data_IF_302087059859
#
_entry.id   IF_302087059859
#
_cell.length_a   1.000
_cell.length_b   1.000
_cell.length_c   1.000
_cell.angle_alpha   90.00
_cell.angle_beta   90.00
_cell.angle_gamma   90.00
#
_symmetry.space_group_name_H-M   'P 1'
#
loop_
_entity.id
_entity.type
_entity.pdbx_description
1 polymer ?
#
# COMPACT_ATOMS: atom_id res chain seq x y z
N UNK A 1 -8.76 7.06 12.81
CA UNK A 1 -9.42 6.60 11.37
C UNK A 1 -11.07 5.96 11.66
N UNK A 2 -11.01 4.36 12.13
CA UNK A 2 -11.79 3.90 12.08
C UNK A 2 -12.88 4.46 13.61
N UNK A 3 -12.08 4.76 14.94
CA UNK A 3 -12.89 5.38 15.61
C UNK A 3 -13.58 7.14 15.46
N UNK A 4 -13.50 7.08 14.28
CA UNK A 4 -13.61 8.90 13.47
C UNK A 4 -14.22 8.59 12.83
N UNK A 5 -14.77 7.57 12.26
CA UNK A 5 -15.20 7.22 10.87
C UNK A 5 -14.65 7.31 9.51
N UNK A 6 -13.41 7.99 9.98
CA UNK A 6 -12.92 8.23 8.02
C UNK A 6 -12.48 7.49 7.73
N UNK A 7 -12.76 7.80 6.69
CA UNK A 7 -12.34 6.68 5.09
C UNK A 7 -11.30 7.01 4.31
N UNK A 8 -10.34 6.59 4.04
CA UNK A 8 -9.59 7.08 2.78
C UNK A 8 -10.59 7.17 1.35
N UNK A 9 -9.91 8.19 1.00
CA UNK A 9 -10.29 8.69 -0.37
C UNK A 9 -9.45 8.10 -1.04
N UNK A 10 -10.12 7.20 -2.25
CA UNK A 10 -9.09 6.95 -3.10
C UNK A 10 -9.63 8.10 -4.44
N UNK A 11 -8.78 8.94 -4.75
CA UNK A 11 -8.55 9.80 -6.33
C UNK A 11 -8.15 8.51 -7.51
N UNK A 12 -8.55 8.79 -8.37
CA UNK A 12 -8.25 8.17 -9.96
C UNK A 12 -6.94 8.26 -9.96
N UNK A 13 -5.87 7.00 -10.03
CA UNK A 13 -4.84 7.57 -10.62
C UNK A 13 -4.62 7.88 -12.67
N UNK A 14 -3.94 9.35 -12.41
CA UNK A 14 -3.67 9.63 -13.63
C UNK A 14 -3.09 8.68 -14.76
N UNK A 15 -1.80 8.21 -14.27
CA UNK A 15 -0.95 7.36 -14.63
C UNK A 15 -1.38 5.58 -14.56
N UNK A 16 -1.06 4.97 -15.19
CA UNK A 16 -0.90 3.41 -15.03
C UNK A 16 0.72 3.06 -15.39
N UNK A 17 0.79 2.54 -13.54
CA UNK A 17 2.25 2.27 -13.40
C UNK A 17 2.43 0.66 -14.22
N UNK A 18 1.64 -0.07 -13.76
CA UNK A 18 1.43 -1.34 -14.31
C UNK A 18 0.70 -2.01 -15.35
N UNK A 19 0.99 -2.60 -16.53
CA UNK A 19 0.68 -3.42 -17.57
C UNK A 19 0.58 -5.12 -17.26
N UNK A 20 -0.20 -5.52 -16.94
CA UNK A 20 -0.45 -6.91 -16.37
C UNK A 20 0.15 -7.53 -17.81
N UNK A 21 1.07 -8.75 -17.70
CA UNK A 21 1.44 -9.60 -18.68
C UNK A 21 0.64 -11.08 -18.48
N UNK A 22 -0.36 -11.15 -19.88
CA UNK A 22 -1.46 -12.31 -19.71
C UNK A 22 -0.78 -13.81 -19.73
N UNK A 23 0.25 -13.93 -19.75
CA UNK A 23 0.98 -14.83 -20.12
C UNK A 23 1.75 -15.36 -17.94
N UNK A 24 1.75 -14.33 -18.16
CA UNK A 24 2.31 -14.51 -16.38
C UNK A 24 1.08 -15.16 -15.45
N UNK A 25 1.57 -16.50 -14.38
CA UNK A 25 1.07 -17.74 -13.92
C UNK A 25 0.75 -16.46 -12.60
N UNK A 26 -0.93 -16.51 -12.24
CA UNK A 26 -1.65 -15.52 -10.94
C UNK A 26 -0.65 -15.85 -9.64
N UNK A 27 -0.05 -15.09 -9.15
CA UNK A 27 0.47 -15.46 -7.74
C UNK A 27 -1.09 -15.55 -6.84
N UNK A 28 -0.83 -16.41 -5.70
CA UNK A 28 -2.07 -16.77 -4.92
C UNK A 28 -2.21 -15.19 -3.91
N UNK A 29 -3.50 -14.72 -3.74
CA UNK A 29 -3.66 -14.40 -2.69
C UNK A 29 -3.89 -14.80 -1.57
N UNK A 30 -2.74 -15.15 -0.99
CA UNK A 30 -2.92 -15.16 0.37
C UNK A 30 -3.65 -14.97 1.88
N UNK A 31 -3.44 -13.31 1.36
CA UNK A 31 -4.33 -12.64 2.27
C UNK A 31 -6.14 -12.73 2.00
N UNK A 32 -6.86 -13.03 1.03
CA UNK A 32 -7.66 -12.98 0.34
C UNK A 32 -8.31 -11.76 0.67
N UNK A 33 -7.55 -10.80 -0.05
CA UNK A 33 -8.42 -9.49 0.64
C UNK A 33 -8.66 -9.00 2.01
N UNK A 34 -8.28 -9.63 3.12
CA UNK A 34 -8.82 -9.19 3.92
C UNK A 34 -7.02 -8.90 4.98
N UNK A 35 -7.10 -7.63 4.78
CA UNK A 35 -6.36 -6.36 5.33
C UNK A 35 -6.53 -6.12 6.70
N UNK A 36 -7.33 -7.37 7.67
CA UNK A 36 -7.37 -7.15 8.96
C UNK A 36 -6.68 -8.00 9.87
N UNK A 37 -5.93 -7.79 11.01
CA UNK A 37 -4.83 -8.20 11.40
C UNK A 37 -5.54 -8.42 13.35
N UNK A 38 -5.42 -9.42 13.52
CA UNK A 38 -6.11 -9.45 15.16
C UNK A 38 -4.88 -9.28 16.07
N UNK A 39 -3.19 -9.59 15.82
CA UNK A 39 -2.08 -8.93 16.68
C UNK A 39 -1.22 -8.16 15.66
N UNK A 40 -0.29 -8.27 16.33
CA UNK A 40 0.99 -7.59 15.58
C UNK A 40 1.73 -8.04 14.97
N UNK A 41 2.35 -8.02 13.97
CA UNK A 41 3.07 -8.91 13.08
C UNK A 41 2.48 -10.08 11.83
N UNK A 42 1.27 -9.88 12.42
CA UNK A 42 0.12 -10.79 11.07
C UNK A 42 -0.04 -10.47 10.06
N UNK A 43 0.07 -9.43 9.41
CA UNK A 43 0.02 -8.77 8.01
C UNK A 43 0.66 -7.30 8.14
N UNK A 44 1.33 -7.49 7.04
CA UNK A 44 1.98 -6.31 6.49
C UNK A 44 1.40 -5.88 5.45
N UNK A 45 1.44 -4.42 5.16
CA UNK A 45 0.90 -3.57 3.97
C UNK A 45 2.23 -2.30 3.22
N UNK A 46 2.48 -3.03 2.12
CA UNK A 46 3.83 -2.28 1.44
C UNK A 46 3.15 -1.43 0.76
N UNK A 47 3.33 0.31 0.42
CA UNK A 47 3.06 1.34 -0.45
C UNK A 47 4.41 2.15 -0.98
N UNK A 48 4.48 2.26 -2.57
CA UNK A 48 5.38 3.01 -2.77
C UNK A 48 4.90 4.84 -3.46
N UNK A 49 5.58 5.46 -3.25
CA UNK A 49 5.12 6.93 -3.25
C UNK A 49 6.07 7.51 -3.56
N UNK A 50 5.49 8.62 -4.49
CA UNK A 50 6.94 9.57 -5.21
C UNK A 50 6.98 10.60 -4.19
N UNK A 51 7.75 11.27 -3.09
CA UNK A 51 7.98 12.45 -3.02
C UNK A 51 8.55 13.54 -3.85
N UNK A 52 8.15 14.78 -3.90
CA UNK A 52 8.41 15.26 -4.61
C UNK A 52 9.68 16.55 -3.79
N UNK A 53 10.43 17.00 -4.93
CA UNK A 53 12.10 17.21 -4.15
C UNK A 53 11.86 19.06 -4.63
N UNK A 54 12.49 20.30 -4.14
CA UNK A 54 12.73 21.67 -4.65
C UNK A 54 13.20 21.84 -6.10
N UNK A 55 14.02 20.28 -6.73
CA UNK A 55 13.83 20.37 -7.80
C UNK A 55 13.58 20.35 -8.92
N UNK A 56 12.30 20.42 -8.63
CA UNK A 56 11.17 19.60 -9.39
C UNK A 56 11.27 18.15 -10.08
N UNK A 57 12.47 17.39 -9.13
CA UNK A 57 12.68 16.06 -9.40
C UNK A 57 11.93 15.29 -8.07
N UNK A 58 11.81 13.65 -8.33
CA UNK A 58 11.13 13.15 -7.05
C UNK A 58 11.98 12.08 -6.77
N UNK A 59 11.77 11.90 -5.30
CA UNK A 59 12.24 10.14 -4.93
C UNK A 59 11.43 9.58 -4.61
N UNK A 60 11.75 7.85 -4.54
CA UNK A 60 10.82 7.08 -4.41
C UNK A 60 10.54 6.90 -2.98
N UNK A 61 9.45 6.57 -2.11
CA UNK A 61 9.84 6.22 -0.70
C UNK A 61 8.89 4.74 -1.41
N UNK A 62 9.20 3.58 -0.59
CA UNK A 62 8.72 2.40 -0.07
C UNK A 62 8.34 2.50 1.32
N UNK A 63 7.53 2.12 1.64
CA UNK A 63 6.96 1.81 2.84
C UNK A 63 6.45 0.70 3.38
N UNK A 64 6.21 0.15 4.56
CA UNK A 64 6.14 -1.05 5.31
C UNK A 64 5.22 -0.35 6.41
N UNK A 65 3.98 -0.77 6.78
CA UNK A 65 2.91 -0.90 7.61
C UNK A 65 2.50 -2.08 8.73
N UNK A 66 2.68 -2.53 9.52
CA UNK A 66 1.88 -3.14 10.62
C UNK A 66 0.53 -3.11 10.43
N UNK A 67 -0.37 -3.65 9.57
CA UNK A 67 -1.86 -4.09 9.65
C UNK A 67 -2.90 -3.79 10.50
N UNK A 68 -2.09 -4.65 12.00
CA UNK A 68 -2.70 -4.63 13.36
C UNK A 68 -2.56 -3.24 14.17
N UNK A 69 -1.32 -3.02 14.29
CA UNK A 69 -0.92 -1.42 15.36
C UNK A 69 -0.68 0.00 14.50
N UNK A 70 -0.37 -0.36 12.80
CA UNK A 70 -0.16 0.99 12.23
C UNK A 70 0.91 1.65 12.23
N UNK A 71 1.38 0.77 13.08
CA UNK A 71 3.27 1.09 12.77
C UNK A 71 4.00 1.00 11.81
N UNK A 72 5.22 2.05 11.47
CA UNK A 72 5.83 1.89 9.95
C UNK A 72 6.85 1.42 10.88
N UNK A 73 7.35 0.51 10.07
CA UNK A 73 8.36 -0.34 10.18
C UNK A 73 9.77 -0.18 9.16
N UNK A 74 9.62 -0.04 8.22
CA UNK A 74 10.48 0.50 7.29
C UNK A 74 10.16 1.75 6.43
#
# INVERSE_FOLDING_TARGET
MRQHAVQGRRLKRRHRTTIPDPAAQAVPDVLRRNFTASAPNGAWVGDITYLPIASGKFLYLATVIDGYSRRLLG
#
